data_IF_085795105394
#
_entry.id   IF_085795105394
#
_cell.length_a   1.000
_cell.length_b   1.000
_cell.length_c   1.000
_cell.angle_alpha   90.00
_cell.angle_beta   90.00
_cell.angle_gamma   90.00
#
_symmetry.space_group_name_H-M   'P 1'
#
loop_
_entity.id
_entity.type
_entity.pdbx_description
1 polymer ?
#
# COMPACT_ATOMS: atom_id res chain seq x y z
N UNK A 1 16.12 3.42 37.09
CA UNK A 1 16.61 3.84 35.09
C UNK A 1 17.57 5.41 35.68
N UNK A 2 18.75 5.50 35.74
CA UNK A 2 19.21 7.10 35.42
C UNK A 2 18.74 7.99 34.38
N UNK A 3 18.65 9.06 35.10
CA UNK A 3 17.79 10.25 33.52
C UNK A 3 18.68 10.33 32.00
N UNK A 4 19.97 9.67 31.80
CA UNK A 4 20.89 9.85 30.82
C UNK A 4 20.37 8.20 29.96
N UNK A 5 20.16 7.13 31.10
CA UNK A 5 19.34 6.10 30.16
C UNK A 5 17.87 5.94 30.20
N UNK A 6 17.13 6.85 30.20
CA UNK A 6 15.91 7.20 30.21
C UNK A 6 15.98 8.54 28.94
N UNK A 7 16.89 8.94 28.71
CA UNK A 7 17.22 9.74 27.00
C UNK A 7 17.45 8.91 25.94
N UNK A 8 18.24 8.20 26.59
CA UNK A 8 19.04 6.83 25.49
C UNK A 8 17.77 5.94 25.07
N UNK A 9 17.27 5.50 26.30
CA UNK A 9 15.85 4.87 25.82
C UNK A 9 14.67 5.50 24.95
N UNK A 10 14.56 6.42 25.65
CA UNK A 10 13.15 7.53 24.49
C UNK A 10 14.23 7.07 22.93
N UNK A 11 15.30 8.05 22.86
CA UNK A 11 15.73 8.05 21.33
C UNK A 11 15.77 6.74 20.23
N UNK A 12 16.28 5.38 21.14
CA UNK A 12 16.03 4.27 20.79
C UNK A 12 14.85 3.78 20.18
N UNK A 13 13.72 4.11 21.32
CA UNK A 13 12.36 3.94 20.89
C UNK A 13 11.73 4.71 19.64
N UNK A 14 12.25 6.01 19.56
CA UNK A 14 11.27 7.05 18.60
C UNK A 14 12.11 6.50 17.29
N UNK A 15 13.36 6.05 17.16
CA UNK A 15 14.03 5.75 15.96
C UNK A 15 13.36 4.13 15.41
N UNK A 16 12.87 3.12 16.54
CA UNK A 16 12.37 2.25 15.95
C UNK A 16 10.98 2.47 15.67
N UNK A 17 10.51 3.31 16.36
CA UNK A 17 8.88 3.47 15.62
C UNK A 17 8.81 4.08 14.44
N UNK A 18 9.79 5.24 14.49
CA UNK A 18 9.74 5.89 12.92
C UNK A 18 9.81 4.72 11.77
N UNK A 19 11.21 4.01 11.81
CA UNK A 19 11.44 2.60 10.84
C UNK A 19 10.19 1.92 10.71
N UNK A 20 9.33 1.61 11.56
CA UNK A 20 8.51 0.64 11.69
C UNK A 20 6.90 1.43 11.56
N UNK A 21 6.88 2.75 11.71
CA UNK A 21 6.22 3.66 10.91
C UNK A 21 5.71 3.58 9.56
N UNK A 22 6.90 4.15 8.79
CA UNK A 22 7.65 4.14 7.91
C UNK A 22 8.13 3.27 7.05
N UNK A 23 7.35 1.80 7.81
CA UNK A 23 8.31 0.52 6.77
C UNK A 23 6.83 0.28 5.43
N UNK A 24 7.73 0.12 4.09
CA UNK A 24 6.92 -0.02 2.91
C UNK A 24 7.75 -0.64 2.20
N UNK A 25 6.89 -1.77 1.61
CA UNK A 25 7.66 -2.39 0.59
C UNK A 25 7.87 -1.64 -0.88
N UNK A 26 9.25 -2.28 -1.43
CA UNK A 26 9.39 -1.58 -3.02
C UNK A 26 7.86 -1.88 -3.95
N UNK A 27 7.95 -0.78 -4.57
CA UNK A 27 6.64 -1.11 -5.77
C UNK A 27 6.74 -2.21 -6.43
N UNK A 28 5.36 -3.12 -6.85
CA UNK A 28 5.41 -4.54 -7.09
C UNK A 28 6.27 -4.51 -8.36
N UNK A 29 7.25 -5.24 -8.55
CA UNK A 29 7.92 -5.98 -9.80
C UNK A 29 7.73 -7.03 -10.35
N UNK A 30 7.19 -8.06 -10.95
CA UNK A 30 7.11 -9.31 -11.08
C UNK A 30 7.04 -9.77 -12.28
N UNK A 31 8.58 -9.44 -12.76
CA UNK A 31 8.95 -9.84 -14.55
C UNK A 31 8.60 -11.48 -14.47
N UNK A 32 8.82 -12.48 -13.30
CA UNK A 32 8.61 -13.92 -13.45
C UNK A 32 6.98 -14.21 -14.34
N UNK A 33 6.44 -13.12 -13.27
CA UNK A 33 4.70 -12.90 -13.46
C UNK A 33 4.34 -12.61 -15.17
N UNK A 34 5.00 -11.72 -15.64
CA UNK A 34 4.36 -10.97 -16.87
C UNK A 34 5.31 -12.18 -17.76
N UNK A 35 6.59 -12.64 -17.64
CA UNK A 35 7.06 -13.90 -18.70
C UNK A 35 5.89 -15.05 -18.51
N UNK A 36 5.38 -15.54 -17.66
CA UNK A 36 4.32 -16.56 -17.30
C UNK A 36 3.29 -16.45 -18.65
N UNK A 37 2.90 -14.98 -18.09
CA UNK A 37 1.79 -14.48 -18.65
C UNK A 37 1.88 -14.01 -20.20
N UNK A 38 3.06 -13.77 -20.85
CA UNK A 38 3.23 -13.76 -22.28
C UNK A 38 3.55 -14.78 -22.97
N UNK A 39 4.04 -15.70 -22.23
CA UNK A 39 4.00 -17.29 -22.81
C UNK A 39 2.63 -17.48 -22.78
N UNK A 40 1.83 -17.84 -22.17
CA UNK A 40 0.53 -18.03 -22.01
C UNK A 40 -0.32 -18.14 -23.09
N UNK A 41 -0.08 -16.44 -23.39
CA UNK A 41 -0.93 -15.89 -24.74
C UNK A 41 -0.47 -16.32 -25.65
N UNK A 42 0.93 -16.56 -26.17
CA UNK A 42 1.89 -17.04 -27.50
C UNK A 42 1.25 -18.57 -27.85
N UNK A 43 0.92 -18.93 -26.54
CA UNK A 43 0.69 -21.02 -26.32
C UNK A 43 -0.58 -21.12 -25.61
N UNK A 44 -1.70 -20.43 -26.49
CA UNK A 44 -3.07 -20.07 -25.66
C UNK A 44 -3.69 -21.93 -25.77
N UNK A 45 -3.97 -23.00 -24.69
CA UNK A 45 -4.38 -23.93 -24.58
C UNK A 45 -5.13 -24.86 -25.35
N UNK A 46 -4.51 -25.26 -26.47
CA UNK A 46 -5.08 -25.71 -27.62
C UNK A 46 -5.55 -27.05 -27.31
N UNK A 47 -6.91 -27.65 -26.31
CA UNK A 47 -8.01 -28.60 -26.35
C UNK A 47 -6.75 -30.26 -25.78
N UNK A 48 -5.62 -30.04 -25.64
CA UNK A 48 -5.25 -31.14 -25.58
C UNK A 48 -3.70 -31.45 -24.01
N UNK A 49 -3.37 -29.99 -23.96
CA UNK A 49 -2.47 -29.81 -22.67
C UNK A 49 -3.21 -29.82 -22.06
N UNK A 50 -2.72 -30.19 -20.33
CA UNK A 50 -3.00 -29.80 -19.05
C UNK A 50 -2.43 -28.40 -18.91
N UNK A 51 -3.95 -27.40 -19.06
CA UNK A 51 -4.28 -26.32 -18.49
C UNK A 51 -3.80 -25.53 -17.40
N UNK A 52 -3.27 -24.69 -17.26
CA UNK A 52 -3.13 -24.27 -15.85
C UNK A 52 -3.83 -24.13 -15.57
N UNK A 53 -4.61 -24.40 -14.17
CA UNK A 53 -5.95 -24.07 -14.07
C UNK A 53 -5.76 -22.38 -13.29
N UNK A 54 -4.88 -21.63 -13.02
CA UNK A 54 -4.77 -20.44 -11.99
C UNK A 54 -3.51 -19.95 -13.11
N UNK A 55 -3.91 -18.61 -13.33
CA UNK A 55 -2.94 -17.23 -13.65
C UNK A 55 -3.03 -16.35 -12.83
N UNK A 56 -1.69 -15.83 -11.94
CA UNK A 56 -1.89 -14.34 -11.17
C UNK A 56 -0.99 -13.51 -12.44
N UNK A 57 -1.69 -12.43 -12.80
CA UNK A 57 -1.15 -11.92 -13.53
C UNK A 57 -1.03 -9.95 -12.64
N UNK A 58 -0.02 -9.30 -13.14
CA UNK A 58 0.53 -8.05 -13.07
C UNK A 58 0.37 -7.33 -14.36
N UNK A 59 -0.77 -6.04 -14.34
CA UNK A 59 -0.67 -5.25 -15.69
C UNK A 59 -0.33 -3.94 -15.08
N UNK A 60 0.65 -3.54 -16.01
CA UNK A 60 1.32 -1.87 -15.61
C UNK A 60 0.24 -1.19 -16.75
N UNK A 61 -0.55 -0.40 -16.27
CA UNK A 61 -1.13 0.95 -16.93
C UNK A 61 -0.60 2.25 -16.71
N UNK A 62 -0.41 2.74 -18.19
CA UNK A 62 0.15 4.08 -18.09
C UNK A 62 -0.83 4.70 -19.36
N UNK A 63 -0.71 6.31 -18.78
CA UNK A 63 -0.89 7.18 -19.97
C UNK A 63 -2.13 6.95 -21.09
N UNK A 64 -2.09 6.84 -22.03
CA UNK A 64 -3.05 6.91 -23.41
C UNK A 64 -3.77 5.57 -23.12
N UNK A 65 -3.28 4.53 -22.42
CA UNK A 65 -3.81 2.73 -22.21
C UNK A 65 -4.89 3.00 -21.43
N UNK A 66 -5.57 4.31 -20.65
CA UNK A 66 -6.35 4.45 -19.78
C UNK A 66 -7.52 5.03 -21.19
N UNK A 67 -7.70 4.93 -22.38
CA UNK A 67 -9.09 4.77 -23.28
C UNK A 67 -10.02 3.31 -22.93
N UNK A 68 -9.18 2.51 -22.93
CA UNK A 68 -9.96 1.65 -22.75
C UNK A 68 -10.50 1.48 -20.66
N UNK A 69 -11.89 1.06 -20.73
CA UNK A 69 -12.54 0.81 -19.25
C UNK A 69 -11.50 0.20 -18.35
N UNK A 70 -11.56 -0.33 -17.37
CA UNK A 70 -10.59 -1.39 -16.34
C UNK A 70 -11.17 -2.48 -16.75
N UNK A 71 -12.34 -2.88 -17.13
CA UNK A 71 -13.30 -4.17 -17.10
C UNK A 71 -12.73 -4.60 -18.63
N UNK A 72 -12.61 -3.90 -19.76
CA UNK A 72 -12.15 -4.04 -21.06
C UNK A 72 -10.94 -4.68 -21.05
N UNK A 73 -9.55 -4.08 -20.22
CA UNK A 73 -8.61 -4.19 -20.00
C UNK A 73 -8.45 -5.43 -19.53
N UNK A 74 -9.44 -5.98 -17.95
CA UNK A 74 -9.09 -6.94 -17.49
C UNK A 74 -10.00 -8.68 -18.62
N UNK A 75 -11.33 -8.12 -19.13
CA UNK A 75 -11.37 -8.98 -19.54
C UNK A 75 -10.73 -9.39 -20.86
N UNK A 76 -10.16 -8.25 -21.55
CA UNK A 76 -9.40 -8.39 -22.89
C UNK A 76 -8.02 -9.64 -21.99
N UNK A 77 -7.49 -9.59 -21.22
CA UNK A 77 -6.43 -10.23 -20.45
C UNK A 77 -6.89 -11.57 -20.16
N UNK A 78 -8.31 -11.95 -19.33
CA UNK A 78 -8.51 -12.94 -19.72
C UNK A 78 -8.75 -14.22 -20.50
N UNK A 79 -9.59 -13.30 -21.45
CA UNK A 79 -9.51 -13.78 -22.94
C UNK A 79 -8.53 -14.25 -23.56
N UNK A 80 -7.66 -13.33 -23.82
CA UNK A 80 -5.88 -13.81 -24.00
C UNK A 80 -5.30 -15.18 -23.03
N UNK A 81 -5.61 -15.59 -21.77
CA UNK A 81 -5.18 -16.15 -21.10
C UNK A 81 -5.89 -17.43 -21.25
N UNK A 82 -7.33 -17.97 -22.19
CA UNK A 82 -7.84 -18.58 -21.74
C UNK A 82 -8.50 -18.86 -20.82
N UNK A 83 -8.91 -17.49 -19.79
CA UNK A 83 -9.34 -18.01 -18.34
C UNK A 83 -11.21 -16.45 -18.69
N UNK A 84 -11.71 -17.58 -17.62
CA UNK A 84 -13.14 -16.93 -17.55
C UNK A 84 -13.32 -16.28 -16.21
N UNK A 85 -13.36 -16.95 -14.84
CA UNK A 85 -12.79 -15.73 -13.96
C UNK A 85 -11.79 -15.29 -13.21
N UNK A 86 -12.10 -13.97 -12.06
CA UNK A 86 -10.94 -13.40 -11.98
C UNK A 86 -11.30 -12.99 -10.40
N UNK A 87 -10.30 -12.96 -9.52
CA UNK A 87 -10.47 -12.76 -7.78
C UNK A 87 -10.93 -11.19 -7.90
N UNK A 88 -10.42 -10.86 -6.74
CA UNK A 88 -10.00 -9.77 -6.27
C UNK A 88 -8.77 -8.59 -7.50
N UNK A 89 -8.95 -7.48 -7.34
CA UNK A 89 -7.87 -6.30 -8.22
C UNK A 89 -7.16 -5.30 -6.94
N UNK A 90 -5.74 -6.18 -6.79
CA UNK A 90 -5.31 -5.26 -5.93
C UNK A 90 -5.11 -4.24 -7.01
N UNK A 91 -4.89 -3.07 -6.56
CA UNK A 91 -4.82 -1.51 -7.82
C UNK A 91 -3.59 -1.15 -6.56
N UNK A 92 -2.64 -0.59 -7.54
CA UNK A 92 -1.35 0.52 -6.97
C UNK A 92 -1.39 1.38 -8.05
N UNK A 93 -1.09 2.70 -6.98
CA UNK A 93 -1.20 3.87 -7.61
C UNK A 93 0.05 4.98 -7.31
N UNK A 94 0.23 5.54 -8.71
CA UNK A 94 1.27 5.70 -8.49
C UNK A 94 2.46 5.28 -8.16
N UNK A 95 3.58 5.85 -8.93
CA UNK A 95 4.98 5.57 -7.72
C UNK A 95 6.14 6.46 -7.74
N UNK A 96 6.92 6.46 -6.76
CA UNK A 96 7.97 8.07 -6.64
C UNK A 96 9.34 7.05 -5.79
N UNK A 97 10.57 7.73 -6.45
CA UNK A 97 11.45 7.31 -5.85
C UNK A 97 11.85 6.96 -4.14
N UNK A 98 12.05 6.01 -3.52
CA UNK A 98 11.97 6.32 -2.33
C UNK A 98 13.39 7.07 -1.81
N UNK A 99 14.51 6.99 -2.34
CA UNK A 99 15.35 8.23 -1.92
C UNK A 99 14.94 9.45 -2.34
N UNK A 100 13.84 9.74 -2.64
CA UNK A 100 13.50 11.26 -3.07
C UNK A 100 12.81 11.61 -1.76
N UNK A 101 11.79 10.74 -0.78
CA UNK A 101 11.08 11.10 0.08
C UNK A 101 12.50 11.07 1.06
N UNK A 102 13.45 9.81 1.44
CA UNK A 102 13.95 9.75 2.07
C UNK A 102 15.03 11.23 2.57
N UNK A 103 15.51 11.64 1.61
CA UNK A 103 15.99 13.06 1.01
C UNK A 103 15.52 14.12 1.55
N UNK A 104 14.49 14.45 1.32
CA UNK A 104 13.28 15.38 2.03
C UNK A 104 13.02 15.47 3.06
N UNK A 105 13.01 14.24 3.75
CA UNK A 105 12.79 14.02 5.33
C UNK A 105 14.28 14.24 5.85
N UNK A 106 14.89 14.25 5.66
CA UNK A 106 16.33 13.91 6.02
C UNK A 106 16.73 15.81 6.26
N UNK A 107 16.27 16.56 5.43
CA UNK A 107 16.40 18.16 5.51
C UNK A 107 15.83 18.24 6.75
N UNK A 108 14.79 17.89 7.23
CA UNK A 108 14.55 18.45 8.93
C UNK A 108 15.04 17.84 9.95
N UNK A 109 15.16 17.06 9.82
CA UNK A 109 16.53 15.80 10.44
C UNK A 109 17.63 17.01 11.21
N UNK A 110 18.01 17.13 12.55
CA UNK A 110 19.18 17.60 13.32
C UNK A 110 20.36 17.31 12.68
N UNK A 111 20.65 16.32 11.81
CA UNK A 111 21.70 15.13 11.63
C UNK A 111 22.74 16.59 9.92
N UNK A 112 23.87 16.74 10.72
CA UNK A 112 24.57 17.75 9.45
C UNK A 112 25.29 17.05 9.01
N UNK A 113 25.90 17.57 8.16
CA UNK A 113 27.09 17.33 6.30
C UNK A 113 28.46 16.66 7.19
N UNK A 114 28.61 17.22 8.86
CA UNK A 114 29.56 16.76 8.94
C UNK A 114 29.67 14.98 10.19
N UNK A 115 28.19 15.01 10.15
CA UNK A 115 28.27 13.37 10.48
C UNK A 115 28.32 12.10 9.13
N UNK A 116 29.27 12.58 8.41
CA UNK A 116 29.21 11.45 7.07
C UNK A 116 28.77 10.79 6.47
N UNK A 117 27.59 12.00 5.91
CA UNK A 117 26.39 11.59 5.32
C UNK A 117 25.59 10.35 5.21
N UNK A 118 24.84 9.83 4.81
CA UNK A 118 23.98 8.68 4.66
C UNK A 118 24.41 8.13 3.34
N UNK A 119 25.34 6.61 4.20
CA UNK A 119 26.35 5.83 3.29
C UNK A 119 25.50 4.94 2.31
N UNK A 120 24.34 4.89 2.63
CA UNK A 120 23.23 3.87 2.02
C UNK A 120 22.36 4.42 1.13
N UNK A 121 22.27 4.34 -0.14
CA UNK A 121 21.25 5.02 -1.46
C UNK A 121 20.30 3.86 -1.57
N UNK A 122 18.78 4.37 -1.69
CA UNK A 122 17.84 3.64 -2.06
C UNK A 122 17.40 3.62 -3.55
N UNK A 123 17.68 3.25 -4.56
CA UNK A 123 17.22 3.02 -5.60
C UNK A 123 15.64 2.35 -5.99
N UNK A 124 15.01 1.85 -5.14
CA UNK A 124 13.53 1.28 -5.23
C UNK A 124 12.56 2.72 -5.52
N UNK A 125 11.41 2.11 -6.01
CA UNK A 125 10.48 3.04 -6.39
C UNK A 125 9.34 2.19 -5.76
N UNK A 126 8.28 2.98 -4.83
CA UNK A 126 7.01 2.78 -4.08
C UNK A 126 5.86 3.74 -4.34
N UNK A 127 4.93 2.48 -4.00
CA UNK A 127 3.78 3.08 -4.75
C UNK A 127 3.20 4.41 -3.62
N UNK A 128 2.55 5.00 -4.23
CA UNK A 128 1.56 6.28 -3.42
C UNK A 128 0.09 5.58 -2.41
N UNK A 129 -0.40 4.72 -3.15
CA UNK A 129 -1.86 3.95 -2.67
C UNK A 129 -1.91 2.90 -3.27
N UNK A 130 -2.05 1.74 -2.42
CA UNK A 130 -3.08 0.68 -3.07
C UNK A 130 -4.52 0.58 -2.34
N UNK A 131 -4.97 -0.29 -2.98
CA UNK A 131 -7.04 -0.57 -2.51
C UNK A 131 -7.18 -1.69 -3.46
N UNK A 132 -8.36 -2.60 -2.88
CA UNK A 132 -8.99 -3.76 -3.49
C UNK A 132 -10.25 -3.81 -4.10
N UNK A 133 -10.20 -4.18 -5.80
CA UNK A 133 -11.98 -4.11 -6.05
C UNK A 133 -12.01 -5.53 -6.25
N UNK A 134 -13.52 -5.53 -5.63
CA UNK A 134 -14.03 -7.09 -6.23
C UNK A 134 -13.68 -7.12 -7.40
N UNK A 135 -14.21 -8.77 -7.41
CA UNK A 135 -14.50 -9.37 -9.04
C UNK A 135 -15.10 -8.60 -10.06
N UNK A 136 -16.37 -7.91 -9.03
CA UNK A 136 -17.28 -7.19 -10.03
C UNK A 136 -16.36 -5.97 -10.15
N UNK A 137 -15.59 -5.45 -10.15
CA UNK A 137 -14.85 -4.09 -9.98
C UNK A 137 -15.49 -3.34 -8.54
N UNK A 138 -16.05 -3.65 -7.72
CA UNK A 138 -16.68 -2.67 -6.96
C UNK A 138 -15.32 -1.88 -6.05
N UNK A 139 -15.44 -1.33 -5.10
CA UNK A 139 -14.06 -1.07 -4.20
C UNK A 139 -14.69 -1.89 -2.33
N UNK A 140 -13.43 -2.49 -2.25
CA UNK A 140 -13.76 -2.98 -0.70
C UNK A 140 -13.58 -2.13 0.05
N UNK A 141 -14.34 -1.89 1.05
CA UNK A 141 -14.62 -1.15 1.98
C UNK A 141 -13.34 -1.33 2.55
N UNK A 142 -12.52 -0.14 3.45
CA UNK A 142 -10.99 -0.26 4.15
C UNK A 142 -9.93 -1.06 3.40
N UNK A 143 -10.20 -1.21 2.26
CA UNK A 143 -8.93 -1.65 1.15
C UNK A 143 -7.64 -0.64 1.24
N UNK A 144 -8.04 1.22 1.30
CA UNK A 144 -7.03 1.79 0.64
C UNK A 144 -6.39 1.59 1.95
N UNK A 145 -4.60 2.08 0.97
CA UNK A 145 -3.29 1.86 1.78
C UNK A 145 -2.77 2.97 1.52
N UNK A 146 -2.53 4.11 1.91
CA UNK A 146 -1.64 4.82 1.84
C UNK A 146 -0.46 4.98 1.73
N UNK A 147 0.87 5.42 1.16
CA UNK A 147 1.82 5.27 1.78
C UNK A 147 2.27 6.25 2.98
N UNK A 148 2.78 5.62 4.25
CA UNK A 148 2.96 6.17 5.51
C UNK A 148 4.22 7.38 5.13
N UNK A 149 5.07 7.39 4.01
CA UNK A 149 6.27 7.52 3.88
C UNK A 149 5.68 9.02 3.44
N UNK A 150 4.87 9.22 2.17
CA UNK A 150 4.32 9.94 1.69
C UNK A 150 3.42 10.89 2.19
N UNK A 151 2.88 10.75 3.55
CA UNK A 151 2.04 10.71 4.72
C UNK A 151 2.91 11.93 5.17
N UNK A 152 4.17 11.40 5.69
CA UNK A 152 5.03 11.75 6.32
C UNK A 152 5.67 12.95 5.79
N UNK A 153 6.06 12.91 4.89
CA UNK A 153 6.55 13.88 3.89
C UNK A 153 5.73 15.41 3.98
N UNK A 154 4.19 15.47 4.28
CA UNK A 154 3.27 16.46 4.72
C UNK A 154 3.47 17.04 6.33
N UNK A 155 3.79 16.11 7.44
CA UNK A 155 4.16 16.15 8.51
C UNK A 155 5.43 17.27 8.98
N UNK A 156 6.37 16.47 8.10
CA UNK A 156 7.43 17.36 8.22
C UNK A 156 7.80 18.90 8.35
N UNK A 157 6.96 19.47 7.48
CA UNK A 157 6.58 20.39 7.00
C UNK A 157 6.19 21.42 8.69
N UNK A 158 5.66 20.98 9.67
CA UNK A 158 5.84 21.31 10.81
C UNK A 158 6.54 20.75 11.89
N UNK A 159 7.20 19.95 11.26
CA UNK A 159 8.10 19.52 12.54
C UNK A 159 9.42 20.18 12.88
N UNK A 160 9.34 20.77 14.26
CA UNK A 160 10.68 21.42 14.45
C UNK A 160 12.16 20.58 14.92
N UNK A 161 12.01 20.03 13.75
CA UNK A 161 13.56 18.61 14.29
C UNK A 161 12.90 17.40 14.80
N UNK A 162 11.66 16.86 15.63
CA UNK A 162 11.30 16.11 15.96
C UNK A 162 9.96 15.21 15.17
N UNK A 163 10.74 14.07 14.63
CA UNK A 163 10.44 13.57 13.21
C UNK A 163 8.84 12.48 14.03
N UNK A 164 9.30 11.94 15.22
CA UNK A 164 8.59 10.73 15.71
C UNK A 164 7.58 11.43 16.58
N UNK A 165 7.87 12.50 17.02
CA UNK A 165 6.21 13.73 17.29
C UNK A 165 5.61 13.97 16.50
N UNK A 166 5.77 14.20 15.12
CA UNK A 166 5.13 14.52 13.94
C UNK A 166 4.01 13.17 13.71
N UNK A 167 4.71 12.34 13.61
CA UNK A 167 4.41 10.77 13.03
C UNK A 167 3.29 10.70 14.18
N UNK A 168 1.92 10.26 13.78
CA UNK A 168 1.03 9.65 14.83
C UNK A 168 -0.24 8.92 13.73
N UNK A 169 -0.19 7.39 14.22
CA UNK A 169 -1.26 6.60 13.56
C UNK A 169 -3.03 7.13 13.61
N UNK A 170 -3.21 7.61 14.42
CA UNK A 170 -4.53 8.33 14.23
C UNK A 170 -5.04 9.44 12.92
N UNK A 171 -3.87 10.29 13.34
CA UNK A 171 -3.75 11.28 12.27
C UNK A 171 -3.58 10.53 11.17
N UNK A 172 -2.67 9.81 11.06
CA UNK A 172 -2.76 8.87 9.39
C UNK A 172 -4.08 7.91 9.10
N UNK A 173 -4.32 7.24 10.21
CA UNK A 173 -5.86 6.50 9.94
C UNK A 173 -6.85 7.89 9.25
N UNK A 174 -6.95 8.63 10.11
CA UNK A 174 -7.99 9.69 9.55
C UNK A 174 -7.88 10.10 7.94
N UNK A 175 -6.54 10.35 7.68
CA UNK A 175 -5.92 11.09 6.71
C UNK A 175 -6.49 9.55 5.09
N UNK A 176 -6.43 8.46 5.88
CA UNK A 176 -6.75 7.60 4.95
C UNK A 176 -8.72 7.39 4.85
N UNK A 177 -8.86 7.77 5.96
CA UNK A 177 -10.63 7.40 6.14
C UNK A 177 -11.23 8.42 4.95
N UNK A 178 -10.26 10.06 5.87
CA UNK A 178 -10.72 11.13 4.55
C UNK A 178 -10.67 10.98 2.92
N UNK A 179 -9.58 10.07 2.77
CA UNK A 179 -9.03 10.07 1.14
C UNK A 179 -10.50 8.62 0.80
N UNK A 180 -10.73 7.61 1.22
CA UNK A 180 -11.62 6.72 1.30
C UNK A 180 -12.78 7.31 0.94
N UNK A 181 -13.61 7.93 2.15
CA UNK A 181 -14.89 8.74 2.21
C UNK A 181 -15.05 9.27 1.21
N UNK A 182 -14.05 10.61 0.51
CA UNK A 182 -14.16 11.07 -0.75
C UNK A 182 -14.24 10.12 -2.21
N UNK A 183 -13.50 9.14 -2.46
CA UNK A 183 -13.40 8.74 -3.46
C UNK A 183 -14.49 7.36 -3.73
N UNK A 184 -14.70 6.94 -2.32
CA UNK A 184 -15.54 5.57 -2.06
C UNK A 184 -16.57 5.51 -1.16
N UNK A 185 -17.12 6.54 -0.25
CA UNK A 185 -18.16 6.93 0.24
C UNK A 185 -18.71 6.16 0.22
N UNK A 186 -20.11 5.92 1.03
CA UNK A 186 -21.30 5.18 1.37
C UNK A 186 -22.43 5.32 0.06
N UNK A 187 -22.23 6.18 -0.44
CA UNK A 187 -22.85 6.42 -1.68
C UNK A 187 -22.72 5.71 -3.05
N UNK A 188 -21.20 4.88 -2.85
CA UNK A 188 -20.64 4.33 -3.78
C UNK A 188 -20.77 2.75 -3.47
N UNK A 189 -22.05 2.24 -2.23
CA UNK A 189 -21.84 0.95 -1.99
C UNK A 189 -23.24 0.47 -2.34
N UNK A 190 -23.34 -0.82 -3.13
CA UNK A 190 -23.71 -2.04 -3.14
C UNK A 190 -25.25 -1.99 -3.76
N UNK A 191 -25.47 -3.06 -5.29
CA UNK A 191 -26.44 -3.37 -5.29
C UNK A 191 -25.76 -5.00 -4.89
N UNK A 192 -26.34 -5.33 -3.63
CA UNK A 192 -26.63 -7.03 -3.16
C UNK A 192 -27.81 -7.78 -4.32
N UNK A 193 -26.89 -7.81 -5.70
CA UNK A 193 -27.36 -8.72 -6.49
C UNK A 193 -26.82 -10.04 -7.19
N UNK A 194 -26.71 -10.81 -6.42
CA UNK A 194 -26.88 -12.10 -6.91
C UNK A 194 -27.29 -12.48 -7.82
N UNK A 195 -26.67 -12.15 -8.75
CA UNK A 195 -27.10 -12.85 -10.37
C UNK A 195 -26.53 -14.07 -10.26
N UNK A 196 -26.90 -15.65 -10.37
CA UNK A 196 -26.80 -16.54 -10.53
C UNK A 196 -25.17 -16.66 -11.70
N UNK A 197 -24.50 -16.52 -11.80
CA UNK A 197 -23.11 -16.04 -12.22
C UNK A 197 -22.78 -17.92 -12.60
N UNK A 198 -23.40 -17.96 -13.77
CA UNK A 198 -22.66 -19.23 -14.60
C UNK A 198 -21.46 -19.35 -14.80
N UNK A 199 -20.77 -20.65 -14.20
CA UNK A 199 -19.51 -20.57 -13.90
C UNK A 199 -18.29 -20.82 -15.47
N UNK A 200 -19.28 -21.29 -16.29
CA UNK A 200 -18.53 -20.85 -18.02
C UNK A 200 -18.89 -19.78 -18.70
N UNK A 201 -19.23 -18.83 -18.36
CA UNK A 201 -19.23 -17.47 -18.87
C UNK A 201 -18.22 -16.08 -18.83
N UNK A 202 -17.71 -15.54 -18.90
CA UNK A 202 -17.00 -14.46 -18.38
C UNK A 202 -17.40 -13.28 -17.59
N UNK A 203 -16.64 -13.25 -16.62
CA UNK A 203 -16.89 -12.49 -15.38
C UNK A 203 -17.28 -11.36 -16.32
N UNK A 204 -18.06 -10.13 -15.07
CA UNK A 204 -18.34 -9.08 -15.96
C UNK A 204 -18.27 -7.71 -14.58
N UNK A 205 -18.11 -6.65 -15.30
CA UNK A 205 -18.30 -5.78 -13.90
C UNK A 205 -19.52 -5.09 -13.74
N UNK A 206 -19.75 -4.75 -12.39
CA UNK A 206 -20.81 -4.37 -12.09
C UNK A 206 -21.52 -2.88 -12.76
N UNK A 207 -22.29 -2.29 -12.42
CA UNK A 207 -22.70 -0.63 -12.57
C UNK A 207 -22.03 0.42 -12.23
N UNK A 208 -21.71 -0.11 -11.01
CA UNK A 208 -21.10 0.03 -9.65
C UNK A 208 -19.40 0.46 -9.29
N UNK A 209 -19.10 -0.30 -10.95
CA UNK A 209 -17.27 -0.91 -11.04
C UNK A 209 -16.52 0.63 -11.07
N UNK A 210 -15.71 0.68 -10.40
CA UNK A 210 -14.70 1.75 -9.93
C UNK A 210 -14.15 2.14 -11.35
N UNK A 211 -14.26 3.50 -11.83
CA UNK A 211 -13.32 3.78 -13.29
C UNK A 211 -12.24 3.91 -13.10
N UNK A 212 -11.34 4.59 -14.14
CA UNK A 212 -10.13 5.28 -14.38
C UNK A 212 -10.25 6.46 -13.58
N UNK A 213 -11.24 7.13 -14.03
CA UNK A 213 -11.72 8.80 -13.63
C UNK A 213 -11.65 8.78 -12.14
N UNK A 214 -11.83 7.82 -11.36
CA UNK A 214 -12.09 7.76 -10.33
C UNK A 214 -10.74 7.59 -9.69
N UNK A 215 -9.78 6.34 -10.18
CA UNK A 215 -8.47 6.41 -9.75
C UNK A 215 -7.55 7.53 -10.20
N UNK A 216 -7.97 8.14 -11.65
CA UNK A 216 -7.11 9.50 -11.36
C UNK A 216 -7.72 10.84 -10.56
N UNK A 217 -8.93 10.60 -9.90
CA UNK A 217 -8.91 11.47 -9.16
C UNK A 217 -8.48 11.83 -7.61
N UNK A 218 -8.20 10.28 -7.42
CA UNK A 218 -7.40 9.61 -6.51
C UNK A 218 -6.10 10.31 -6.56
N UNK A 219 -5.40 9.61 -7.57
CA UNK A 219 -4.17 10.00 -7.61
C UNK A 219 -3.70 11.72 -7.74
N UNK A 220 -4.49 12.35 -8.27
CA UNK A 220 -4.44 13.86 -8.31
C UNK A 220 -4.53 14.14 -7.16
N UNK A 221 -5.37 14.09 -5.85
CA UNK A 221 -5.11 14.77 -4.95
C UNK A 221 -4.42 14.29 -3.96
N UNK A 222 -3.84 12.43 -4.09
CA UNK A 222 -2.67 12.43 -3.24
C UNK A 222 -1.23 13.55 -3.34
N UNK A 223 -1.47 13.34 -4.76
CA UNK A 223 0.21 14.42 -5.72
C UNK A 223 -0.20 16.02 -5.48
N UNK A 224 -1.19 16.13 -5.12
CA UNK A 224 -1.82 18.05 -4.49
C UNK A 224 -1.31 17.54 -2.85
N UNK A 225 -1.92 16.78 -2.37
CA UNK A 225 -1.50 16.74 -0.96
C UNK A 225 -0.05 16.72 -0.19
N UNK A 226 0.66 15.46 -0.93
CA UNK A 226 1.90 14.91 -0.49
C UNK A 226 3.10 15.12 -0.77
N UNK A 227 3.10 15.44 -2.41
CA UNK A 227 3.74 15.54 -3.36
C UNK A 227 4.28 17.11 -4.18
N UNK A 228 3.32 17.57 -3.99
CA UNK A 228 3.61 19.22 -4.68
C UNK A 228 4.09 20.03 -3.95
N UNK A 229 5.22 20.24 -3.79
CA UNK A 229 6.28 21.34 -2.99
C UNK A 229 6.50 20.34 -2.01
N UNK A 230 7.01 19.23 -2.43
CA UNK A 230 7.42 18.52 -1.35
C UNK A 230 8.81 17.43 -2.18
N UNK A 231 8.13 16.70 -3.42
CA UNK A 231 9.46 16.24 -4.28
C UNK A 231 9.05 17.18 -6.00
N UNK A 232 9.94 17.19 -6.38
CA UNK A 232 10.06 17.87 -8.09
C UNK A 232 10.15 17.18 -9.24
N UNK A 233 9.75 16.90 -9.89
CA UNK A 233 10.17 16.73 -11.39
C UNK A 233 10.92 17.57 -12.13
N UNK A 234 12.19 17.30 -12.30
CA UNK A 234 13.02 18.00 -13.26
C UNK A 234 13.32 17.93 -14.30
N UNK A 235 13.83 18.89 -15.21
CA UNK A 235 14.16 18.17 -16.40
C UNK A 235 15.34 17.61 -16.24
N UNK A 236 16.25 17.37 -15.59
CA UNK A 236 17.24 16.75 -15.30
C UNK A 236 16.80 15.10 -14.85
N UNK A 237 16.07 15.08 -13.87
CA UNK A 237 15.39 14.16 -13.05
C UNK A 237 13.70 13.70 -13.68
N UNK A 238 13.50 13.74 -14.70
CA UNK A 238 12.36 12.83 -15.19
C UNK A 238 11.29 12.03 -14.84
N UNK A 239 11.71 11.56 -13.76
CA UNK A 239 11.22 10.28 -12.96
C UNK A 239 11.13 10.32 -11.85
N UNK A 240 11.24 11.23 -11.26
CA UNK A 240 11.14 11.22 -9.26
C UNK A 240 9.62 10.14 -8.98
N UNK A 241 8.78 11.20 -10.11
CA UNK A 241 7.47 10.27 -9.74
C UNK A 241 7.07 10.22 -10.96
N UNK A 242 5.88 9.16 -10.97
CA UNK A 242 5.53 8.85 -12.29
C UNK A 242 3.76 8.60 -12.00
N UNK A 243 2.87 8.79 -13.18
CA UNK A 243 1.17 8.79 -12.53
C UNK A 243 1.42 6.83 -13.58
N UNK A 244 1.08 6.07 -12.79
CA UNK A 244 0.78 4.95 -12.83
C UNK A 244 -0.03 3.92 -12.54
N UNK A 245 -0.90 3.14 -13.35
CA UNK A 245 -2.12 2.23 -12.32
C UNK A 245 -1.17 0.66 -12.62
N UNK A 246 -1.39 0.30 -11.48
CA UNK A 246 -0.98 -1.47 -11.78
C UNK A 246 -1.82 -2.05 -11.13
N UNK A 247 -2.32 -3.45 -11.64
CA UNK A 247 -3.60 -4.02 -11.25
C UNK A 247 -2.79 -5.86 -11.37
N UNK A 248 -2.86 -5.94 -10.15
CA UNK A 248 -2.09 -7.54 -9.86
C UNK A 248 -3.78 -8.22 -9.54
N UNK A 249 -3.91 -9.51 -9.74
CA UNK A 249 -4.72 -10.21 -9.79
C UNK A 249 -4.89 -11.95 -10.08
N UNK A 250 -5.73 -12.69 -9.75
CA UNK A 250 -5.43 -13.97 -10.27
C UNK A 250 -7.03 -14.31 -11.05
N UNK A 251 -6.40 -15.05 -12.15
CA UNK A 251 -7.67 -15.53 -13.16
C UNK A 251 -7.70 -17.17 -13.33
N UNK A 252 -8.77 -17.56 -13.23
CA UNK A 252 -9.75 -18.79 -13.47
C UNK A 252 -9.88 -19.22 -14.48
N UNK A 253 -9.76 -20.55 -14.76
CA UNK A 253 -10.41 -21.17 -16.33
C UNK A 253 -11.99 -20.97 -16.07
N UNK A 254 -12.69 -21.22 -14.88
CA UNK A 254 -14.09 -21.63 -14.67
C UNK A 254 -14.47 -21.08 -12.83
N UNK A 255 -15.53 -20.66 -12.23
CA UNK A 255 -15.94 -20.39 -11.54
C UNK A 255 -15.80 -21.45 -9.36
N UNK A 256 -15.76 -22.86 -10.66
CA UNK A 256 -15.09 -23.70 -9.91
C UNK A 256 -13.71 -23.99 -9.41
N UNK A 257 -12.99 -23.63 -10.16
CA UNK A 257 -11.34 -23.38 -9.47
C UNK A 257 -11.64 -22.13 -8.68
N UNK A 258 -11.88 -21.02 -9.10
CA UNK A 258 -11.77 -19.81 -8.35
C UNK A 258 -12.63 -19.91 -6.74
N UNK A 259 -13.52 -20.83 -6.61
CA UNK A 259 -14.40 -21.37 -5.31
C UNK A 259 -13.58 -21.59 -4.67
N UNK A 260 -12.46 -22.81 -4.72
CA UNK A 260 -11.71 -23.55 -4.33
C UNK A 260 -10.37 -23.64 -3.95
N UNK A 261 -9.96 -22.29 -4.60
CA UNK A 261 -8.58 -22.00 -4.83
C UNK A 261 -8.38 -19.96 -4.50
N UNK A 262 -9.44 -19.30 -4.59
CA UNK A 262 -9.12 -17.98 -4.42
C UNK A 262 -8.69 -17.83 -3.49
N UNK A 263 -7.41 -16.88 -2.92
CA UNK A 263 -6.68 -16.66 -1.89
C UNK A 263 -6.44 -15.07 -1.74
N UNK A 264 -7.00 -14.64 -0.60
CA UNK A 264 -7.01 -12.71 -0.66
C UNK A 264 -5.78 -12.97 0.22
N UNK A 265 -4.87 -12.36 -0.56
CA UNK A 265 -3.76 -12.01 0.69
C UNK A 265 -3.02 -10.34 0.23
N UNK A 266 -4.23 -9.74 0.64
CA UNK A 266 -4.02 -8.34 0.20
C UNK A 266 -3.06 -7.79 1.74
N UNK A 267 -2.61 -7.16 1.67
CA UNK A 267 -1.82 -6.29 3.39
C UNK A 267 -1.80 -4.86 3.22
N UNK A 268 -1.86 -4.18 2.06
CA UNK A 268 -1.92 -2.69 2.18
C UNK A 268 -0.39 -2.49 1.74
N UNK A 269 -0.13 -1.28 2.07
CA UNK A 269 1.44 -0.91 1.67
C UNK A 269 1.62 -1.20 2.94
N UNK A 270 1.02 -0.79 4.00
CA UNK A 270 2.16 -0.27 5.41
C UNK A 270 2.16 -1.35 6.46
N UNK A 271 3.66 -2.05 6.57
CA UNK A 271 3.95 -2.89 7.57
C UNK A 271 4.18 -2.39 8.78
N UNK A 272 3.31 -1.80 9.53
CA UNK A 272 3.14 -1.58 10.63
C UNK A 272 2.48 -2.18 11.75
N UNK A 273 3.59 -3.30 12.33
CA UNK A 273 2.72 -4.31 13.12
C UNK A 273 2.73 -4.07 14.61
N UNK A 274 4.10 -2.93 14.93
CA UNK A 274 4.24 -3.03 16.13
C UNK A 274 4.66 -1.22 16.72
N UNK A 275 4.45 -0.75 15.59
CA UNK A 275 4.60 0.83 16.34
C UNK A 275 3.92 1.61 17.24
N UNK A 276 2.25 1.37 17.49
CA UNK A 276 1.34 0.78 18.87
C UNK A 276 1.94 0.69 20.44
N UNK A 277 2.83 -0.67 20.17
CA UNK A 277 3.13 -1.18 21.03
C UNK A 277 4.51 -0.69 21.37
N UNK A 278 5.56 -0.20 20.65
CA UNK A 278 6.48 0.75 20.95
C UNK A 278 5.94 2.44 21.65
N UNK A 279 4.72 2.83 20.82
CA UNK A 279 4.34 4.14 21.18
C UNK A 279 3.97 3.94 23.11
N UNK A 280 3.23 2.58 23.59
CA UNK A 280 2.71 2.53 24.49
C UNK A 280 3.81 1.85 25.61
N UNK A 281 5.21 1.92 25.14
CA UNK A 281 6.45 1.41 25.79
C UNK A 281 6.78 2.61 26.18
N UNK A 282 7.06 3.74 24.60
CA UNK A 282 6.83 5.05 25.37
C UNK A 282 6.75 5.95 26.59
N UNK A 283 5.51 5.99 26.50
CA UNK A 283 4.34 6.53 26.92
C UNK A 283 4.39 5.85 28.61
N UNK A 284 4.81 4.67 29.10
CA UNK A 284 5.24 3.98 30.24
C UNK A 284 6.56 4.45 30.94
N UNK A 285 8.23 4.40 29.34
CA UNK A 285 8.91 5.56 30.61
C UNK A 285 8.78 6.68 30.38
N UNK A 286 7.83 7.75 29.54
CA UNK A 286 7.65 9.19 29.69
C UNK A 286 7.16 9.26 31.04
N UNK A 287 5.95 8.29 31.07
CA UNK A 287 5.00 8.65 32.30
C UNK A 287 5.71 8.38 33.89
N UNK A 288 7.38 7.33 33.83
CA UNK A 288 7.29 6.75 34.70
C UNK A 288 6.85 5.76 35.59
N UNK A 289 6.31 5.20 35.07
CA UNK A 289 4.73 4.29 35.32
C UNK A 289 5.88 3.25 35.22
N UNK A 290 7.23 2.56 34.52
CA UNK A 290 7.69 1.88 34.68
C UNK A 290 8.23 1.41 36.18
N UNK A 291 7.89 2.12 36.85
CA UNK A 291 8.50 2.24 38.18
C UNK A 291 7.18 1.46 39.61
N UNK A 292 6.20 0.97 38.81
CA UNK A 292 5.37 0.73 39.88
C UNK A 292 4.54 -0.50 39.12
N UNK A 293 5.52 -1.37 38.86
CA UNK A 293 4.92 -2.91 38.48
C UNK A 293 6.36 -3.54 39.31
N UNK A 294 6.80 -3.06 40.80
CA UNK A 294 7.06 -3.42 42.03
C UNK A 294 6.39 -4.41 42.76
N UNK A 295 5.41 -4.54 42.67
CA UNK A 295 3.91 -5.47 43.69
C UNK A 295 4.35 -6.61 43.83
N UNK A 296 5.56 -7.58 42.79
CA UNK A 296 5.27 -9.09 43.59
C UNK A 296 6.61 -8.83 44.71
N UNK A 297 6.97 -8.29 45.21
CA UNK A 297 8.61 -8.32 46.63
C UNK A 297 7.80 -8.46 47.92
N UNK A 298 6.27 -8.01 48.48
CA UNK A 298 6.27 -8.00 49.32
C UNK A 298 5.29 -8.81 49.76
N UNK A 299 4.96 -10.02 49.90
CA UNK A 299 4.29 -10.90 50.50
C UNK A 299 5.45 -12.37 50.61
N UNK A 300 6.38 -12.11 51.10
CA UNK A 300 7.56 -12.77 52.39
C UNK A 300 7.54 -11.62 53.50
N UNK A 301 7.22 -11.68 54.49
CA UNK A 301 8.04 -11.53 55.68
C UNK A 301 6.82 -11.97 56.81
N UNK A 302 7.79 -12.74 57.78
CA UNK A 302 6.77 -13.89 58.91
C UNK A 302 6.13 -13.87 59.71
N UNK A 303 5.31 -14.35 60.57
CA UNK A 303 5.08 -15.11 61.66
C UNK A 303 4.80 -16.34 61.31
#
# INVERSE_FOLDING_TARGET
MKEQDRALAEKVLDYWFTMEFLAQDPFPDHPELINRVKKRKQNPPGGREKSTPIIEDFLLLRGSSCRETLYEVIAKEARACGMKKWGNLTIYIGKVRREKCIDRIAEVLPFTAEDGGRPEKNTDQIAWASLQLSPSGEYIRYSLSLSAILWALRQVKSAKGDLSASLDAALYAEAVEELETMFFGPEAAQSEGQEEEDDDTLQSFSAGAVTFDRLRGLYQEIEKRYLKGNIQNTETEKDAYEEVYAVQFQMFADGRIKSKKEEDQYLGLTHDYFSNDIRLVQEQIRSGAWRTTAIWERTCLPM
#
